data_IF_530338970005
#
_entry.id   IF_530338970005
#
_cell.length_a   1.000
_cell.length_b   1.000
_cell.length_c   1.000
_cell.angle_alpha   90.00
_cell.angle_beta   90.00
_cell.angle_gamma   90.00
#
_symmetry.space_group_name_H-M   'P 1'
#
loop_
_entity.id
_entity.type
_entity.pdbx_description
1 polymer ?
#
# COMPACT_ATOMS: atom_id res chain seq x y z
N UNK A 1 -34.81 -40.08 -14.99
CA UNK A 1 -34.41 -38.26 -15.67
C UNK A 1 -34.30 -37.25 -14.98
N UNK A 2 -35.92 -36.91 -13.86
CA UNK A 2 -35.83 -36.05 -13.17
C UNK A 2 -34.52 -35.88 -11.78
N UNK A 3 -34.17 -36.58 -11.76
CA UNK A 3 -33.24 -36.78 -10.23
C UNK A 3 -31.85 -36.58 -10.48
N UNK A 4 -31.19 -36.88 -12.20
CA UNK A 4 -30.19 -36.52 -12.86
C UNK A 4 -29.91 -34.75 -12.88
N UNK A 5 -31.18 -34.11 -13.20
CA UNK A 5 -31.60 -32.47 -13.59
C UNK A 5 -31.09 -31.91 -12.45
N UNK A 6 -32.13 -32.33 -11.33
CA UNK A 6 -31.71 -31.86 -9.88
C UNK A 6 -30.34 -31.50 -9.47
N UNK A 7 -29.71 -32.79 -9.28
CA UNK A 7 -28.18 -32.99 -9.11
C UNK A 7 -27.25 -31.94 -10.04
N UNK A 8 -27.48 -31.89 -11.49
CA UNK A 8 -26.80 -30.90 -12.29
C UNK A 8 -27.21 -29.54 -11.57
N UNK A 9 -28.62 -29.42 -11.26
CA UNK A 9 -28.66 -28.08 -11.04
C UNK A 9 -28.13 -27.26 -9.71
N UNK A 10 -28.16 -28.17 -8.67
CA UNK A 10 -27.35 -28.03 -7.71
C UNK A 10 -26.18 -27.90 -7.79
N UNK A 11 -25.17 -28.65 -8.60
CA UNK A 11 -24.10 -28.59 -9.04
C UNK A 11 -23.51 -27.25 -9.60
N UNK A 12 -23.97 -26.76 -10.67
CA UNK A 12 -24.13 -25.48 -11.10
C UNK A 12 -23.87 -24.33 -10.18
N UNK A 13 -25.24 -24.53 -9.51
CA UNK A 13 -25.89 -23.27 -8.53
C UNK A 13 -24.46 -23.21 -6.92
N UNK A 14 -24.45 -24.39 -6.77
CA UNK A 14 -22.97 -24.71 -6.00
C UNK A 14 -21.40 -23.60 -6.59
N UNK A 15 -21.56 -24.02 -7.16
CA UNK A 15 -19.88 -23.62 -7.92
C UNK A 15 -20.57 -21.90 -8.14
N UNK A 16 -21.56 -21.41 -9.01
CA UNK A 16 -22.21 -20.03 -8.93
C UNK A 16 -22.35 -19.18 -7.52
N UNK A 17 -23.10 -19.54 -6.44
CA UNK A 17 -22.91 -19.34 -5.03
C UNK A 17 -21.43 -18.94 -4.20
N UNK A 18 -20.47 -19.85 -4.68
CA UNK A 18 -19.36 -19.67 -4.35
C UNK A 18 -18.38 -18.92 -5.23
N UNK A 19 -18.56 -18.67 -6.64
CA UNK A 19 -17.90 -17.91 -7.28
C UNK A 19 -18.32 -16.47 -6.30
N UNK A 20 -19.86 -16.24 -6.66
CA UNK A 20 -20.86 -14.95 -6.34
C UNK A 20 -20.37 -14.99 -5.20
N UNK A 21 -20.22 -15.09 -4.11
CA UNK A 21 -19.97 -14.69 -2.46
C UNK A 21 -18.27 -14.36 -2.73
N UNK A 22 -17.49 -14.97 -3.15
CA UNK A 22 -15.58 -15.00 -3.30
C UNK A 22 -15.89 -13.53 -3.69
N UNK A 23 -16.55 -13.02 -4.90
CA UNK A 23 -16.34 -11.79 -5.52
C UNK A 23 -17.46 -10.87 -5.05
N UNK A 24 -18.23 -11.09 -3.93
CA UNK A 24 -19.11 -10.54 -2.96
C UNK A 24 -17.99 -10.10 -1.92
N UNK A 25 -17.59 -11.19 -0.97
CA UNK A 25 -16.56 -10.95 -0.17
C UNK A 25 -15.30 -10.30 -0.22
N UNK A 26 -14.67 -10.21 -1.43
CA UNK A 26 -13.37 -9.06 -1.94
C UNK A 26 -14.10 -7.91 -2.35
N UNK A 27 -14.80 -7.11 -2.20
CA UNK A 27 -15.54 -6.13 -2.47
C UNK A 27 -16.17 -5.69 -1.29
N UNK A 28 -17.31 -6.55 -0.33
CA UNK A 28 -17.91 -6.01 0.67
C UNK A 28 -16.96 -6.12 1.94
N UNK A 29 -16.30 -6.85 2.07
CA UNK A 29 -15.01 -7.25 3.12
C UNK A 29 -14.12 -6.40 3.71
N UNK A 30 -13.45 -5.69 2.56
CA UNK A 30 -12.54 -4.44 3.37
C UNK A 30 -13.29 -3.33 3.18
N UNK A 31 -14.21 -3.08 2.65
CA UNK A 31 -15.38 -1.52 2.92
C UNK A 31 -15.99 -2.14 4.51
N UNK A 32 -15.86 -3.08 5.13
CA UNK A 32 -17.16 -3.82 6.18
C UNK A 32 -15.92 -3.23 7.65
N UNK A 33 -14.64 -4.09 7.30
CA UNK A 33 -13.67 -4.07 8.21
C UNK A 33 -12.94 -2.77 8.13
N UNK A 34 -13.46 -1.58 8.13
CA UNK A 34 -12.03 -0.33 8.56
C UNK A 34 -11.89 -0.11 9.74
N UNK A 35 -10.59 -0.22 9.42
CA UNK A 35 -9.88 0.30 11.01
C UNK A 35 -10.36 1.89 11.06
N UNK A 36 -10.25 2.38 10.18
CA UNK A 36 -10.37 4.08 10.40
C UNK A 36 -11.73 4.22 9.35
N UNK A 37 -12.48 5.54 10.12
CA UNK A 37 -13.51 5.95 9.31
C UNK A 37 -13.43 7.48 9.63
N UNK A 38 -13.26 8.51 8.44
CA UNK A 38 -12.93 10.09 9.16
C UNK A 38 -14.22 10.84 8.01
N UNK A 39 -14.86 11.29 8.42
CA UNK A 39 -15.83 12.09 7.53
C UNK A 39 -15.47 13.47 7.29
N UNK A 40 -15.27 14.60 6.13
CA UNK A 40 -15.04 15.78 6.43
C UNK A 40 -16.61 16.59 6.25
N UNK A 41 -16.50 17.30 7.10
CA UNK A 41 -18.17 17.91 7.42
C UNK A 41 -17.62 19.50 6.79
N UNK A 42 -18.20 20.03 6.19
CA UNK A 42 -18.28 21.67 5.83
C UNK A 42 -18.37 22.17 7.36
N UNK A 43 -17.41 23.06 7.20
CA UNK A 43 -18.01 24.12 8.58
C UNK A 43 -19.24 24.81 8.62
N UNK A 44 -19.82 25.37 7.50
CA UNK A 44 -19.97 26.20 6.88
C UNK A 44 -21.70 26.09 6.77
N UNK A 45 -21.66 24.67 6.23
CA UNK A 45 -22.99 24.05 5.19
C UNK A 45 -23.48 22.55 6.77
N UNK A 46 -22.61 22.37 7.53
CA UNK A 46 -23.06 21.17 8.32
C UNK A 46 -22.95 20.02 7.33
N UNK A 47 -23.42 19.85 5.76
CA UNK A 47 -22.99 19.19 5.18
C UNK A 47 -22.04 18.25 5.08
N UNK A 48 -21.67 16.56 5.09
CA UNK A 48 -20.48 15.75 4.66
C UNK A 48 -20.53 16.04 2.93
N UNK A 49 -18.82 16.04 3.40
CA UNK A 49 -18.52 16.44 1.79
C UNK A 49 -17.75 15.17 1.57
N UNK A 50 -16.86 14.61 2.10
CA UNK A 50 -16.26 13.29 2.14
C UNK A 50 -16.01 12.17 3.07
N UNK A 51 -16.30 11.17 2.70
CA UNK A 51 -15.80 9.99 3.53
C UNK A 51 -15.21 8.98 3.37
N UNK A 52 -13.81 9.01 4.18
CA UNK A 52 -12.80 8.52 3.99
C UNK A 52 -13.05 6.78 4.99
N UNK A 53 -12.47 5.98 3.97
CA UNK A 53 -12.17 4.42 5.15
C UNK A 53 -10.81 4.06 5.05
N UNK A 54 -9.81 3.70 5.99
CA UNK A 54 -9.09 3.23 5.75
C UNK A 54 -8.34 2.22 6.59
N UNK A 55 -8.07 1.02 5.90
CA UNK A 55 -8.03 -0.83 6.38
C UNK A 55 -6.64 -0.95 5.84
N UNK A 56 -5.92 -1.35 7.09
CA UNK A 56 -4.46 -2.05 6.93
C UNK A 56 -4.29 -3.17 7.34
N UNK A 57 -3.97 -4.09 6.74
CA UNK A 57 -3.41 -5.93 6.84
C UNK A 57 -1.80 -5.77 6.77
N UNK A 58 -1.13 -6.75 7.35
CA UNK A 58 -0.07 -6.89 6.96
C UNK A 58 -0.08 -8.81 6.40
N UNK A 59 0.51 -8.63 5.06
CA UNK A 59 0.44 -9.23 4.18
C UNK A 59 1.98 -9.96 3.66
N UNK A 60 1.96 -11.15 3.58
CA UNK A 60 3.32 -11.72 2.97
C UNK A 60 3.61 -11.26 1.45
N UNK A 61 4.57 -10.82 1.00
CA UNK A 61 4.74 -10.31 -0.04
C UNK A 61 4.40 -11.47 -1.63
N UNK A 62 4.35 -12.83 -1.39
CA UNK A 62 3.94 -13.46 -2.27
C UNK A 62 2.50 -13.07 -2.73
N UNK A 63 1.44 -12.49 -1.29
CA UNK A 63 0.08 -12.73 -1.29
C UNK A 63 -0.81 -11.03 -2.08
N UNK A 64 0.75 -10.24 -2.87
CA UNK A 64 0.32 -9.14 -2.98
C UNK A 64 0.08 -9.17 -4.68
N UNK A 65 -0.93 -8.59 -5.58
CA UNK A 65 -1.47 -8.14 -6.70
C UNK A 65 -0.15 -8.57 -7.66
N UNK A 66 -0.22 -9.13 -9.00
CA UNK A 66 1.18 -9.68 -9.90
C UNK A 66 1.97 -8.32 -10.20
N UNK A 67 0.60 -7.54 -10.12
CA UNK A 67 1.29 -5.97 -10.87
C UNK A 67 1.77 -5.22 -9.68
N UNK A 68 2.09 -5.46 -8.62
CA UNK A 68 2.70 -4.62 -7.63
C UNK A 68 4.34 -5.75 -7.19
N UNK A 69 4.18 -7.21 -7.47
CA UNK A 69 5.04 -8.19 -7.73
C UNK A 69 6.40 -7.93 -8.23
N UNK A 70 5.68 -7.76 -9.87
CA UNK A 70 6.47 -7.52 -10.82
C UNK A 70 7.09 -6.31 -11.00
N UNK A 71 6.44 -5.12 -10.18
CA UNK A 71 7.04 -3.64 -9.75
C UNK A 71 7.87 -3.39 -9.28
N UNK A 72 7.83 -4.41 -7.89
CA UNK A 72 9.02 -4.37 -6.87
C UNK A 72 10.28 -5.18 -7.75
N UNK A 73 9.80 -6.54 -8.36
CA UNK A 73 11.21 -6.88 -9.36
C UNK A 73 12.13 -6.19 -10.49
N UNK A 74 11.11 -5.05 -11.22
CA UNK A 74 11.83 -4.31 -12.22
C UNK A 74 13.05 -3.81 -11.83
N UNK A 75 13.64 -3.62 -10.55
CA UNK A 75 15.06 -3.11 -10.20
C UNK A 75 15.60 -3.70 -9.25
N UNK A 76 15.65 -4.71 -8.60
CA UNK A 76 15.25 -5.47 -7.36
C UNK A 76 16.94 -6.13 -7.37
N UNK A 77 17.33 -6.55 -6.25
CA UNK A 77 18.41 -7.72 -6.32
C UNK A 77 18.00 -8.87 -7.15
N UNK A 78 19.38 -9.57 -8.32
CA UNK A 78 18.97 -10.54 -8.69
C UNK A 78 18.77 -11.65 -7.26
N UNK A 79 19.43 -11.93 -6.51
CA UNK A 79 19.06 -12.61 -5.48
C UNK A 79 17.50 -12.12 -4.62
N UNK A 80 16.38 -11.61 -4.84
CA UNK A 80 15.64 -11.82 -4.06
C UNK A 80 14.98 -12.79 -3.59
N UNK A 81 15.01 -13.92 -4.44
CA UNK A 81 13.52 -15.51 -4.28
C UNK A 81 14.87 -15.96 -3.31
N UNK A 82 16.00 -15.50 -2.89
CA UNK A 82 16.51 -16.61 -1.96
C UNK A 82 16.65 -15.44 -0.52
N UNK A 83 16.06 -14.46 -0.15
CA UNK A 83 15.76 -13.82 0.89
C UNK A 83 14.51 -14.23 1.65
N UNK A 84 14.42 -14.30 2.81
CA UNK A 84 13.18 -14.53 3.52
C UNK A 84 12.08 -13.70 3.03
N UNK A 85 10.94 -14.76 2.50
CA UNK A 85 9.64 -13.59 2.57
C UNK A 85 9.46 -12.51 3.89
N UNK A 86 8.84 -11.55 3.36
CA UNK A 86 9.12 -10.37 3.76
C UNK A 86 7.28 -10.09 4.50
N UNK A 87 7.39 -9.29 5.32
CA UNK A 87 5.98 -9.26 5.81
C UNK A 87 5.69 -7.04 5.18
N UNK A 88 4.68 -7.44 4.40
CA UNK A 88 4.25 -6.12 3.94
C UNK A 88 3.04 -5.56 4.64
N UNK A 89 3.32 -4.45 4.90
CA UNK A 89 2.27 -3.57 5.65
C UNK A 89 1.10 -3.03 3.93
N UNK A 90 -0.19 -3.79 3.88
CA UNK A 90 -1.03 -3.24 2.92
C UNK A 90 -1.61 -1.92 3.48
N UNK A 91 -1.61 -1.01 3.30
CA UNK A 91 -2.74 0.20 3.52
C UNK A 91 -3.41 0.55 2.23
N UNK A 92 -4.08 0.72 2.67
CA UNK A 92 -5.94 0.98 1.80
C UNK A 92 -6.37 2.09 2.21
N UNK A 93 -6.49 2.99 1.22
CA UNK A 93 -7.64 4.30 1.98
C UNK A 93 -8.69 4.54 0.84
N UNK A 94 -9.97 4.47 0.79
CA UNK A 94 -11.12 4.37 0.16
C UNK A 94 -11.49 5.54 0.31
N UNK A 95 -11.59 6.88 -0.62
CA UNK A 95 -12.39 7.92 -0.04
C UNK A 95 -13.28 8.56 -1.61
N UNK A 96 -14.26 8.62 -0.78
CA UNK A 96 -15.94 8.89 -1.24
C UNK A 96 -15.84 10.16 -0.84
N UNK A 97 -15.87 10.78 -2.04
CA UNK A 97 -16.22 12.38 -2.28
C UNK A 97 -18.08 12.50 -2.53
N UNK A 98 -18.80 13.39 -2.00
CA UNK A 98 -20.07 13.50 -2.48
C UNK A 98 -20.19 14.60 -3.35
N UNK A 99 -21.43 14.75 -3.62
CA UNK A 99 -21.71 15.86 -4.50
C UNK A 99 -22.50 16.70 -3.91
N UNK A 100 -22.12 17.65 -2.87
CA UNK A 100 -22.91 18.54 -2.31
C UNK A 100 -23.30 19.56 -3.27
N UNK A 101 -24.72 19.50 -3.69
CA UNK A 101 -25.04 20.64 -4.43
C UNK A 101 -24.55 22.03 -4.81
N UNK A 102 -24.22 22.25 -5.55
CA UNK A 102 -23.79 23.66 -6.27
C UNK A 102 -24.98 24.85 -6.26
N UNK A 103 -24.93 25.16 -4.41
CA UNK A 103 -25.66 26.58 -4.08
C UNK A 103 -24.77 27.41 -4.43
N UNK A 104 -24.72 28.17 -5.48
CA UNK A 104 -23.95 28.77 -5.51
C UNK A 104 -24.05 30.01 -5.06
N UNK A 105 -24.89 30.30 -3.96
CA UNK A 105 -25.23 31.31 -3.03
C UNK A 105 -24.31 31.38 -1.99
N UNK A 106 -23.39 30.62 -1.48
CA UNK A 106 -22.71 30.22 -0.41
C UNK A 106 -21.12 30.40 -0.62
N UNK A 107 -20.34 31.88 -0.75
CA UNK A 107 -19.15 31.92 -0.29
C UNK A 107 -17.73 30.91 -1.35
N UNK A 108 -16.64 31.12 -0.67
CA UNK A 108 -15.62 30.95 -1.51
C UNK A 108 -15.73 29.01 -1.58
N UNK A 109 -15.80 28.72 -2.59
CA UNK A 109 -15.77 27.55 -3.34
C UNK A 109 -14.92 26.49 -2.63
N UNK A 110 -15.07 25.54 -1.98
CA UNK A 110 -14.15 23.96 -2.02
C UNK A 110 -13.40 23.93 -3.26
N UNK A 111 -12.14 24.18 -3.68
CA UNK A 111 -11.29 24.53 -5.22
C UNK A 111 -10.82 23.01 -4.70
N UNK A 112 -10.50 22.48 -3.98
CA UNK A 112 -9.29 21.21 -3.66
C UNK A 112 -9.97 20.77 -2.35
N UNK A 113 -9.61 19.11 -2.11
CA UNK A 113 -9.66 18.25 -1.00
C UNK A 113 -8.28 17.81 -1.37
N UNK A 114 -7.37 18.12 -0.17
CA UNK A 114 -6.21 17.45 -0.01
C UNK A 114 -6.10 16.44 0.92
N UNK A 115 -5.41 15.04 0.54
CA UNK A 115 -5.60 14.34 1.79
C UNK A 115 -4.29 13.74 2.10
N UNK A 116 -3.65 13.91 3.48
CA UNK A 116 -2.41 13.80 3.72
C UNK A 116 -2.43 12.66 4.63
N UNK A 117 -1.69 11.91 3.85
CA UNK A 117 -1.51 10.13 4.70
C UNK A 117 -0.11 10.41 5.46
N UNK A 118 0.13 10.21 7.42
CA UNK A 118 1.14 10.25 7.56
C UNK A 118 1.43 8.88 8.30
N UNK A 119 2.62 8.37 8.43
CA UNK A 119 3.09 7.07 9.00
C UNK A 119 3.89 7.44 9.50
N UNK A 120 3.87 7.01 11.01
CA UNK A 120 4.49 6.72 11.64
C UNK A 120 5.64 5.41 11.82
N UNK A 121 6.92 5.80 12.07
CA UNK A 121 8.13 4.69 11.87
C UNK A 121 9.20 4.47 13.00
N UNK A 122 8.96 5.21 13.85
CA UNK A 122 9.39 5.91 15.11
C UNK A 122 9.79 4.47 16.06
N UNK A 123 8.30 4.15 16.57
CA UNK A 123 8.09 2.60 17.02
C UNK A 123 9.43 1.45 15.95
N UNK A 124 9.21 1.57 14.88
CA UNK A 124 10.59 0.44 13.79
C UNK A 124 11.61 0.64 14.23
N UNK A 125 11.64 2.21 14.01
CA UNK A 125 13.88 2.91 14.42
C UNK A 125 13.96 1.67 15.28
N UNK A 126 13.68 2.06 16.52
CA UNK A 126 13.93 1.41 17.73
C UNK A 126 14.26 0.06 17.72
N UNK A 127 13.37 -1.07 17.13
CA UNK A 127 14.06 -2.28 16.79
C UNK A 127 14.99 -2.70 15.80
N UNK A 128 15.38 -1.63 14.89
CA UNK A 128 16.56 -2.12 14.36
C UNK A 128 18.10 -2.05 14.95
N UNK A 129 18.78 -2.52 14.17
CA UNK A 129 20.13 -2.82 14.77
C UNK A 129 21.42 -1.51 14.88
N UNK A 130 22.06 -1.66 15.74
CA UNK A 130 22.84 -0.38 15.60
C UNK A 130 23.78 -0.31 14.06
N UNK A 131 23.71 0.65 13.66
CA UNK A 131 24.34 0.86 12.39
C UNK A 131 26.13 0.81 12.01
N UNK A 132 26.11 1.30 13.50
CA UNK A 132 27.78 0.87 14.08
C UNK A 132 28.31 -0.45 13.67
N UNK A 133 28.29 -0.95 12.50
CA UNK A 133 29.48 -2.10 11.91
C UNK A 133 30.88 -1.50 11.82
N UNK A 134 31.95 -2.02 12.30
CA UNK A 134 32.99 -1.78 11.89
C UNK A 134 33.62 -2.99 11.11
N UNK A 135 33.86 -2.31 9.82
CA UNK A 135 34.28 -3.61 8.86
C UNK A 135 35.82 -3.37 8.69
N UNK A 136 36.20 -4.27 8.43
CA UNK A 136 38.18 -4.08 8.15
C UNK A 136 38.11 -4.67 6.93
N UNK A 137 38.70 -3.41 6.31
CA UNK A 137 38.71 -3.89 4.89
C UNK A 137 40.89 -3.57 4.39
N UNK A 138 41.28 -4.95 3.76
CA UNK A 138 42.61 -5.08 3.00
C UNK A 138 42.66 -3.62 2.19
N UNK A 139 43.19 -2.67 2.98
CA UNK A 139 44.14 -2.01 1.87
C UNK A 139 45.23 -2.18 1.07
N UNK A 140 45.43 -2.35 -0.39
CA UNK A 140 46.55 -2.61 -1.24
C UNK A 140 47.86 -3.14 -0.42
N UNK A 141 48.31 -2.02 0.19
CA UNK A 141 49.80 -2.09 1.65
C UNK A 141 49.97 -3.22 2.51
N UNK A 142 48.41 -4.10 2.34
CA UNK A 142 48.68 -5.38 3.16
C UNK A 142 48.17 -5.03 4.49
N UNK A 143 47.75 -3.69 4.86
CA UNK A 143 47.22 -3.68 6.51
C UNK A 143 45.70 -3.64 5.85
N UNK A 144 44.71 -3.97 7.03
CA UNK A 144 43.72 -3.82 7.52
C UNK A 144 43.15 -2.28 7.87
N UNK A 145 42.59 -1.73 6.88
CA UNK A 145 41.85 -0.57 6.87
C UNK A 145 40.30 -0.29 7.88
N UNK A 146 40.24 -0.01 9.04
CA UNK A 146 39.06 0.23 10.17
C UNK A 146 38.18 0.67 9.20
N UNK A 147 37.08 0.60 8.37
CA UNK A 147 35.93 1.46 7.82
C UNK A 147 34.75 1.45 8.37
N UNK A 148 33.81 2.52 9.27
CA UNK A 148 32.33 2.43 9.33
C UNK A 148 31.39 2.14 8.51
N UNK A 149 30.79 0.79 8.65
CA UNK A 149 29.63 0.90 7.34
C UNK A 149 28.43 0.55 8.14
N UNK A 150 27.68 1.79 7.66
CA UNK A 150 26.57 2.34 8.53
C UNK A 150 25.34 1.12 7.66
N UNK A 151 24.70 -0.21 8.66
CA UNK A 151 24.03 -0.97 8.24
C UNK A 151 22.75 0.11 7.76
N UNK A 152 22.28 -0.65 6.53
CA UNK A 152 21.08 0.19 5.74
C UNK A 152 19.84 -0.86 5.36
N UNK A 153 18.72 -0.20 5.67
CA UNK A 153 17.43 -1.00 5.21
C UNK A 153 16.72 -0.37 4.23
N UNK A 154 16.60 -0.90 3.61
CA UNK A 154 15.63 -0.50 2.12
C UNK A 154 14.25 -0.92 2.14
N UNK A 155 13.51 -0.42 2.49
CA UNK A 155 11.88 -0.35 2.11
C UNK A 155 11.34 -0.12 0.85
N UNK A 156 10.99 -0.73 0.61
CA UNK A 156 10.05 -0.56 -0.66
C UNK A 156 8.74 0.53 -0.38
N UNK A 157 8.25 1.31 -1.17
CA UNK A 157 7.16 2.03 -1.03
C UNK A 157 6.06 1.74 -2.17
N UNK A 158 5.57 1.13 -2.54
CA UNK A 158 4.86 1.13 -4.04
C UNK A 158 3.14 1.81 -3.61
N UNK A 159 2.92 2.72 -4.01
CA UNK A 159 1.40 4.02 -4.20
C UNK A 159 0.78 3.21 -5.41
N UNK A 160 -0.24 2.49 -5.30
CA UNK A 160 -1.61 2.71 -6.07
C UNK A 160 -2.74 3.43 -6.09
N UNK A 161 -2.70 4.19 -7.01
CA UNK A 161 -4.05 5.66 -7.33
C UNK A 161 -4.71 4.79 -7.97
N UNK A 162 -5.80 4.64 -7.75
CA UNK A 162 -7.26 3.95 -9.40
C UNK A 162 -8.65 4.63 -8.84
N UNK A 163 -8.82 5.37 -9.78
CA UNK A 163 -10.24 6.24 -9.86
C UNK A 163 -11.37 6.11 -11.01
N UNK A 164 -12.39 5.12 -10.59
CA UNK A 164 -13.24 4.32 -11.74
C UNK A 164 -13.87 5.55 -12.29
N UNK A 165 -14.12 6.68 -11.71
CA UNK A 165 -14.39 8.25 -12.52
C UNK A 165 -13.66 9.25 -13.16
N UNK A 166 -12.37 8.72 -13.11
CA UNK A 166 -11.26 10.22 -13.75
C UNK A 166 -10.44 9.14 -14.50
N UNK A 167 -10.73 7.58 -14.66
CA UNK A 167 -9.92 6.67 -15.29
C UNK A 167 -8.57 6.82 -14.63
N UNK A 168 -7.77 6.47 -13.46
CA UNK A 168 -6.94 7.02 -12.85
C UNK A 168 -6.68 5.33 -12.65
N UNK A 169 -4.97 5.01 -13.16
CA UNK A 169 -4.39 4.11 -12.31
C UNK A 169 -3.28 3.76 -12.73
N UNK A 170 -2.89 5.03 -11.72
CA UNK A 170 -1.38 5.04 -11.35
C UNK A 170 -0.25 4.19 -10.71
N UNK A 171 0.72 3.97 -10.38
CA UNK A 171 1.81 3.43 -10.06
C UNK A 171 3.03 4.01 -10.12
N UNK A 172 3.39 4.06 -8.54
CA UNK A 172 4.22 4.61 -7.77
C UNK A 172 5.54 3.84 -7.14
N UNK A 173 6.77 3.85 -7.78
CA UNK A 173 7.61 3.32 -7.03
C UNK A 173 8.62 3.72 -6.14
N UNK A 174 9.02 3.77 -4.77
CA UNK A 174 9.61 4.63 -4.17
C UNK A 174 10.69 3.33 -3.52
N UNK A 175 11.61 3.57 -3.34
CA UNK A 175 13.14 3.53 -2.15
C UNK A 175 13.79 4.15 -1.06
N UNK A 176 12.75 4.04 -0.09
CA UNK A 176 13.40 4.56 0.89
C UNK A 176 14.76 3.88 1.67
N UNK A 177 15.61 4.51 1.54
CA UNK A 177 16.63 4.25 2.52
C UNK A 177 17.02 4.52 3.79
N UNK A 178 17.17 3.83 4.87
CA UNK A 178 16.74 4.34 6.20
C UNK A 178 17.99 3.50 7.16
N UNK A 179 18.13 3.83 8.58
CA UNK A 179 18.78 3.31 9.21
C UNK A 179 18.13 3.91 10.49
N UNK A 180 19.09 3.51 11.65
CA UNK A 180 18.24 3.27 13.44
C UNK A 180 17.97 4.91 13.48
N UNK A 181 18.73 5.74 12.60
CA UNK A 181 18.84 7.24 13.05
C UNK A 181 17.65 7.97 12.47
N UNK A 182 17.18 7.18 11.52
CA UNK A 182 16.10 7.97 10.69
C UNK A 182 15.82 7.40 8.78
N UNK A 183 15.26 8.33 7.61
CA UNK A 183 15.47 8.22 6.40
C UNK A 183 16.30 8.76 6.29
N UNK A 184 17.68 8.42 5.06
CA UNK A 184 18.71 8.66 4.95
C UNK A 184 18.44 9.53 3.24
N UNK A 185 17.72 8.84 3.08
CA UNK A 185 17.06 8.94 1.40
C UNK A 185 16.13 8.23 0.85
N UNK A 186 15.40 8.85 -0.30
CA UNK A 186 14.25 8.49 -0.92
C UNK A 186 14.50 8.58 -2.52
N UNK A 187 14.58 7.21 -3.41
CA UNK A 187 14.93 7.05 -4.47
C UNK A 187 13.20 6.49 -5.39
N UNK A 188 13.35 7.12 -6.71
CA UNK A 188 11.88 7.11 -7.22
C UNK A 188 12.56 6.17 -8.21
N UNK A 189 11.83 4.80 -8.33
CA UNK A 189 12.18 3.97 -9.13
C UNK A 189 11.09 3.66 -10.38
N UNK A 190 10.03 4.77 -10.63
CA UNK A 190 9.74 5.21 -11.83
C UNK A 190 10.59 5.76 -12.91
N UNK A 191 10.51 5.11 -13.69
CA UNK A 191 11.22 6.05 -15.09
C UNK A 191 10.39 6.56 -15.83
N UNK A 192 10.61 7.81 -16.67
CA UNK A 192 10.10 8.25 -17.16
C UNK A 192 10.07 7.30 -18.55
N UNK A 193 8.55 7.45 -18.93
CA UNK A 193 8.44 6.74 -20.56
C UNK A 193 8.53 7.19 -21.56
#
# INVERSE_FOLDING_TARGET
MQWALLVILAYVFKDRIKEGLRALFSRVVPRLLADQISSFISPRTGKRLSRTKVVIHIKKASDMPPEIQDKRLEDGNPFQDMLPQEDVVHYTRFVKIFKTEKDRTIGPWINAITVITRIRIDDWLKEMDDPNDVMYVASGDGDFEQQNSDRVYHVHLVITETSKKQNINDIHHYRIIMNKKGILRMETLDRPQ
#
